data_IF_064093679597
#
_entry.id   IF_064093679597
#
_cell.length_a   1.000
_cell.length_b   1.000
_cell.length_c   1.000
_cell.angle_alpha   90.00
_cell.angle_beta   90.00
_cell.angle_gamma   90.00
#
_symmetry.space_group_name_H-M   'P 1'
#
loop_
_entity.id
_entity.type
_entity.pdbx_description
1 polymer ?
#
# COMPACT_ATOMS: atom_id res chain seq x y z
N UNK A 1 2.71 -21.02 19.59
CA UNK A 1 2.76 -19.41 18.83
C UNK A 1 1.48 -19.14 19.58
N UNK A 2 0.36 -20.15 19.21
CA UNK A 2 -1.18 -19.57 19.40
C UNK A 2 -1.73 -19.89 20.89
N UNK A 3 -0.85 -20.43 21.73
CA UNK A 3 -0.12 -20.57 23.13
C UNK A 3 -0.02 -18.99 24.19
N UNK A 4 0.99 -18.08 23.62
CA UNK A 4 1.83 -17.56 23.86
C UNK A 4 0.96 -16.38 23.58
N UNK A 5 0.06 -15.80 22.79
CA UNK A 5 -0.97 -14.86 22.08
C UNK A 5 -2.07 -14.67 22.88
N UNK A 6 -2.50 -15.97 23.33
CA UNK A 6 -3.42 -16.30 24.05
C UNK A 6 -3.68 -15.71 25.78
N UNK A 7 -2.25 -16.03 25.84
CA UNK A 7 -1.76 -16.06 27.72
C UNK A 7 -2.16 -14.10 27.45
N UNK A 8 -0.69 -13.69 26.33
CA UNK A 8 -0.81 -12.00 26.05
C UNK A 8 -2.67 -11.68 26.44
N UNK A 9 -3.60 -12.26 26.07
CA UNK A 9 -5.12 -11.74 26.18
C UNK A 9 -5.19 -11.46 24.06
N UNK A 10 -4.17 -11.59 23.69
CA UNK A 10 -5.11 -11.65 21.79
C UNK A 10 -5.85 -12.08 21.76
N UNK A 11 -6.71 -11.71 20.61
CA UNK A 11 -7.48 -12.78 19.38
C UNK A 11 -6.25 -13.00 18.62
N UNK A 12 -6.54 -14.37 18.29
CA UNK A 12 -5.44 -15.64 17.05
C UNK A 12 -6.72 -15.71 16.41
N UNK A 13 -6.49 -15.39 15.23
CA UNK A 13 -7.05 -15.97 13.31
C UNK A 13 -6.07 -16.94 13.08
N UNK A 14 -6.32 -18.05 12.65
CA UNK A 14 -6.00 -19.38 12.49
C UNK A 14 -5.81 -19.93 10.99
N UNK A 15 -5.70 -20.08 9.94
CA UNK A 15 -5.73 -20.34 8.54
C UNK A 15 -5.29 -21.60 8.14
N UNK A 16 -5.54 -21.74 6.94
CA UNK A 16 -4.50 -22.48 5.92
C UNK A 16 -4.01 -21.54 5.28
N UNK A 17 -3.10 -21.10 4.07
CA UNK A 17 -2.58 -19.76 3.91
C UNK A 17 -2.33 -20.06 2.74
N UNK A 18 -1.06 -20.42 2.21
CA UNK A 18 -0.46 -20.49 0.82
C UNK A 18 -1.19 -21.66 0.25
N UNK A 19 -1.67 -22.68 1.04
CA UNK A 19 -2.50 -23.95 0.40
C UNK A 19 -3.12 -23.28 -0.47
N UNK A 20 -4.03 -22.55 -0.51
CA UNK A 20 -5.05 -21.55 -1.47
C UNK A 20 -4.36 -21.59 -2.70
N UNK A 21 -3.08 -20.96 -3.07
CA UNK A 21 -2.35 -21.19 -4.62
C UNK A 21 -1.49 -22.76 -4.26
N UNK A 22 -0.88 -23.46 -3.59
CA UNK A 22 0.07 -24.81 -3.70
C UNK A 22 -0.88 -25.61 -4.10
N UNK A 23 -2.10 -25.93 -3.69
CA UNK A 23 -3.01 -26.93 -4.48
C UNK A 23 -4.12 -27.01 -4.14
N UNK A 24 -5.16 -26.05 -3.10
CA UNK A 24 -6.21 -25.47 -3.49
C UNK A 24 -6.74 -25.50 -5.10
N UNK A 25 -5.96 -24.36 -5.38
CA UNK A 25 -6.54 -23.92 -6.87
C UNK A 25 -6.51 -24.86 -7.62
N UNK A 26 -6.76 -26.40 -7.43
CA UNK A 26 -6.57 -27.12 -8.29
C UNK A 26 -7.86 -27.86 -8.04
N UNK A 27 -8.72 -27.60 -6.91
CA UNK A 27 -9.96 -28.22 -6.87
C UNK A 27 -10.81 -28.44 -8.60
N UNK A 28 -11.08 -27.78 -9.59
CA UNK A 28 -11.87 -27.70 -10.43
C UNK A 28 -11.48 -28.70 -11.47
N UNK A 29 -10.03 -29.39 -11.16
CA UNK A 29 -9.34 -30.54 -11.93
C UNK A 29 -9.35 -31.56 -11.01
N UNK A 30 -9.00 -31.69 -9.71
CA UNK A 30 -8.68 -32.52 -8.91
C UNK A 30 -9.53 -32.62 -7.48
N UNK A 31 -10.68 -32.12 -7.68
CA UNK A 31 -11.92 -32.13 -6.67
C UNK A 31 -11.65 -32.75 -5.73
N UNK A 32 -11.58 -34.51 -5.82
CA UNK A 32 -12.04 -35.41 -4.40
C UNK A 32 -10.37 -35.29 -4.26
N UNK A 33 -9.35 -35.40 -4.28
CA UNK A 33 -8.26 -35.43 -3.90
C UNK A 33 -7.90 -33.69 -2.55
N UNK A 34 -8.11 -32.84 -3.34
CA UNK A 34 -8.25 -31.64 -3.05
C UNK A 34 -9.26 -31.36 -1.52
N UNK A 35 -10.50 -31.95 -1.77
CA UNK A 35 -11.59 -31.92 -1.06
C UNK A 35 -10.91 -32.59 0.56
N UNK A 36 -10.26 -33.98 -0.21
CA UNK A 36 -10.22 -35.00 0.81
C UNK A 36 -8.88 -34.39 1.59
N UNK A 37 -8.11 -33.71 1.38
CA UNK A 37 -7.00 -33.57 2.02
C UNK A 37 -7.28 -31.71 2.60
N UNK A 38 -8.03 -31.10 2.26
CA UNK A 38 -8.94 -30.29 2.95
C UNK A 38 -9.63 -30.61 4.37
N UNK A 39 -10.73 -31.30 4.35
CA UNK A 39 -11.48 -32.01 5.26
C UNK A 39 -10.47 -32.45 6.47
N UNK A 40 -9.46 -33.71 5.63
CA UNK A 40 -7.79 -33.86 6.72
C UNK A 40 -7.19 -33.20 7.33
N UNK A 41 -7.04 -31.92 6.84
CA UNK A 41 -6.06 -31.00 7.68
C UNK A 41 -7.30 -30.34 8.96
N UNK A 42 -8.64 -29.57 8.23
CA UNK A 42 -9.39 -29.57 9.17
C UNK A 42 -9.54 -30.12 10.43
N UNK A 43 -9.76 -31.39 9.62
CA UNK A 43 -10.29 -32.28 11.31
C UNK A 43 -9.24 -32.46 12.31
N UNK A 44 -7.90 -32.26 11.63
CA UNK A 44 -6.52 -32.42 12.26
C UNK A 44 -6.58 -30.96 13.29
N UNK A 45 -6.57 -29.55 12.36
CA UNK A 45 -6.48 -28.37 13.17
C UNK A 45 -7.93 -28.46 14.19
N UNK A 46 -9.00 -28.68 13.88
CA UNK A 46 -10.23 -28.57 15.17
C UNK A 46 -10.06 -29.52 16.14
N UNK A 47 -9.21 -30.85 15.91
CA UNK A 47 -9.21 -31.42 17.15
C UNK A 47 -8.10 -30.98 17.94
N UNK A 48 -6.73 -30.38 17.70
CA UNK A 48 -6.01 -30.49 18.83
C UNK A 48 -6.20 -28.65 19.21
N UNK A 49 -7.05 -27.77 18.59
CA UNK A 49 -7.36 -27.16 19.32
C UNK A 49 -8.59 -26.80 19.86
N UNK A 50 -9.43 -28.16 19.97
CA UNK A 50 -10.65 -28.27 20.35
C UNK A 50 -11.14 -27.50 21.41
N UNK A 51 -10.49 -27.03 22.72
CA UNK A 51 -10.59 -26.49 23.59
C UNK A 51 -9.63 -25.12 24.29
N UNK A 52 -9.02 -24.60 23.14
CA UNK A 52 -9.09 -23.68 23.16
C UNK A 52 -10.02 -22.33 23.42
N UNK A 53 -9.78 -21.31 23.81
CA UNK A 53 -10.47 -20.43 24.44
C UNK A 53 -11.15 -19.63 23.10
N UNK A 54 -12.37 -19.13 22.87
CA UNK A 54 -12.69 -18.29 22.05
C UNK A 54 -12.28 -17.01 21.53
N UNK A 55 -11.22 -16.92 22.16
CA UNK A 55 -10.33 -16.24 21.83
C UNK A 55 -9.77 -16.41 19.93
N UNK A 56 -9.30 -18.09 20.21
CA UNK A 56 -8.90 -18.54 18.79
C UNK A 56 -10.09 -18.39 17.82
N UNK A 57 -9.82 -17.76 16.72
CA UNK A 57 -10.51 -18.16 15.50
C UNK A 57 -9.98 -18.86 14.39
N UNK A 58 -11.42 -19.85 13.60
CA UNK A 58 -10.62 -20.24 12.69
C UNK A 58 -11.03 -19.90 11.62
N UNK A 59 -10.14 -19.55 10.31
CA UNK A 59 -10.76 -18.93 8.66
C UNK A 59 -10.06 -19.82 8.07
N UNK A 60 -11.32 -19.98 7.59
CA UNK A 60 -11.46 -21.55 6.44
C UNK A 60 -9.79 -21.91 5.03
N UNK A 61 -10.03 -20.75 4.78
CA UNK A 61 -8.59 -20.47 3.38
C UNK A 61 -8.19 -18.85 3.25
N UNK A 62 -7.12 -18.70 2.84
CA UNK A 62 -6.63 -17.52 3.06
C UNK A 62 -7.04 -17.01 1.13
N UNK A 63 -7.35 -15.82 0.68
CA UNK A 63 -7.21 -15.57 -1.13
C UNK A 63 -7.56 -16.61 -1.61
N UNK A 64 -8.65 -17.55 -1.77
CA UNK A 64 -9.03 -18.56 -2.61
C UNK A 64 -8.96 -18.04 -4.14
N UNK A 65 -8.42 -18.78 -4.79
CA UNK A 65 -8.27 -19.05 -6.43
C UNK A 65 -8.66 -19.82 -6.83
N UNK A 66 -9.08 -20.06 -8.06
CA UNK A 66 -9.13 -21.60 -8.71
C UNK A 66 -9.03 -21.46 -10.34
N UNK A 67 -8.19 -22.57 -10.72
CA UNK A 67 -7.69 -22.50 -12.16
C UNK A 67 -8.41 -23.77 -13.14
N UNK A 68 -8.02 -24.03 -14.26
CA UNK A 68 -8.55 -24.91 -14.89
C UNK A 68 -6.89 -25.61 -15.05
N UNK A 69 -7.09 -26.72 -15.79
CA UNK A 69 -5.88 -27.61 -16.23
C UNK A 69 -4.85 -27.02 -17.45
N UNK A 70 -5.10 -25.66 -18.10
CA UNK A 70 -4.28 -25.06 -18.32
C UNK A 70 -3.74 -24.03 -17.69
N UNK A 71 -4.05 -23.83 -16.19
CA UNK A 71 -3.20 -22.96 -15.04
C UNK A 71 -4.05 -21.58 -14.93
N UNK A 72 -5.09 -21.28 -15.96
CA UNK A 72 -6.02 -19.97 -16.17
C UNK A 72 -7.34 -20.17 -15.34
N UNK A 73 -7.36 -19.07 -14.69
CA UNK A 73 -8.49 -18.96 -13.38
C UNK A 73 -9.68 -19.57 -14.42
N UNK A 74 -10.69 -19.78 -13.82
CA UNK A 74 -11.81 -20.38 -13.57
C UNK A 74 -12.96 -19.47 -13.61
N UNK A 75 -14.28 -19.24 -13.95
CA UNK A 75 -15.09 -18.65 -13.92
C UNK A 75 -15.62 -18.13 -12.71
N UNK A 76 -15.86 -16.99 -12.17
CA UNK A 76 -16.35 -16.57 -10.62
C UNK A 76 -17.35 -17.70 -10.21
N UNK A 77 -18.05 -17.93 -11.26
CA UNK A 77 -19.74 -19.21 -10.89
C UNK A 77 -19.16 -20.42 -10.36
N UNK A 78 -17.99 -21.15 -11.12
CA UNK A 78 -17.31 -22.38 -10.65
C UNK A 78 -16.14 -21.81 -9.56
N UNK A 79 -15.62 -20.84 -9.50
CA UNK A 79 -14.83 -20.40 -8.01
C UNK A 79 -16.13 -20.22 -6.83
N UNK A 80 -17.14 -19.67 -6.85
CA UNK A 80 -17.77 -19.60 -6.01
C UNK A 80 -18.36 -21.04 -5.17
N UNK A 81 -18.70 -21.91 -6.84
CA UNK A 81 -18.91 -23.47 -6.18
C UNK A 81 -17.85 -24.27 -5.48
N UNK A 82 -16.88 -24.07 -6.08
CA UNK A 82 -15.82 -24.84 -5.30
C UNK A 82 -15.37 -24.37 -3.70
N UNK A 83 -15.36 -22.62 -3.45
CA UNK A 83 -15.50 -22.31 -2.41
C UNK A 83 -16.13 -22.26 -1.44
N UNK A 84 -17.59 -22.57 -1.90
CA UNK A 84 -18.47 -22.82 -0.61
C UNK A 84 -18.94 -24.32 -0.44
N UNK A 85 -18.08 -24.83 -1.78
CA UNK A 85 -18.29 -26.47 -0.88
C UNK A 85 -17.39 -26.73 0.39
N UNK A 86 -16.15 -25.80 -0.35
CA UNK A 86 -14.57 -26.24 0.58
C UNK A 86 -15.03 -25.45 2.30
N UNK A 87 -15.81 -23.86 2.18
CA UNK A 87 -16.14 -23.53 3.97
C UNK A 87 -17.43 -24.42 4.17
N UNK A 88 -18.30 -24.61 3.60
CA UNK A 88 -19.11 -25.59 4.40
C UNK A 88 -19.02 -26.93 4.84
N UNK A 89 -18.00 -27.28 4.26
CA UNK A 89 -16.99 -28.52 5.07
C UNK A 89 -16.69 -28.16 5.92
N UNK A 90 -15.62 -27.12 5.97
CA UNK A 90 -15.01 -26.47 6.87
C UNK A 90 -15.71 -26.06 8.41
N UNK A 91 -16.70 -25.15 8.17
CA UNK A 91 -17.86 -25.25 9.37
C UNK A 91 -18.62 -26.25 9.61
N UNK A 92 -18.44 -27.56 8.74
CA UNK A 92 -19.19 -28.83 9.46
C UNK A 92 -18.04 -29.70 10.11
N UNK A 93 -17.13 -29.36 9.71
CA UNK A 93 -16.11 -30.34 10.49
C UNK A 93 -15.33 -29.60 11.68
N UNK A 94 -15.69 -28.60 12.33
CA UNK A 94 -15.37 -27.75 12.75
C UNK A 94 -16.50 -27.91 14.17
N UNK A 95 -17.67 -27.52 13.73
CA UNK A 95 -18.89 -27.53 14.51
C UNK A 95 -18.76 -28.99 15.18
N UNK A 96 -18.74 -30.08 14.50
CA UNK A 96 -18.64 -31.32 14.84
C UNK A 96 -17.57 -31.74 15.30
N UNK A 97 -16.70 -31.09 15.98
CA UNK A 97 -15.69 -31.92 16.77
C UNK A 97 -15.63 -31.62 18.02
N UNK A 98 -16.94 -30.92 18.29
CA UNK A 98 -16.96 -30.70 19.91
C UNK A 98 -16.24 -29.47 20.69
N UNK A 99 -16.73 -29.74 22.08
CA UNK A 99 -16.14 -28.72 22.90
C UNK A 99 -15.92 -27.49 22.46
N UNK A 100 -15.28 -26.24 23.16
CA UNK A 100 -15.56 -25.12 22.12
C UNK A 100 -15.83 -24.97 20.59
N UNK A 101 -15.03 -25.46 20.14
CA UNK A 101 -15.81 -25.15 18.52
C UNK A 101 -17.26 -25.09 18.09
N UNK A 102 -17.80 -25.82 18.89
CA UNK A 102 -19.85 -25.55 18.63
C UNK A 102 -19.72 -23.86 18.72
N UNK A 103 -18.82 -23.14 19.71
CA UNK A 103 -19.45 -21.95 19.54
C UNK A 103 -17.92 -20.49 18.81
N UNK A 104 -17.11 -21.51 18.40
CA UNK A 104 -15.96 -20.96 17.98
C UNK A 104 -16.22 -19.93 16.65
N UNK A 105 -16.07 -18.57 16.32
CA UNK A 105 -16.35 -17.83 15.55
C UNK A 105 -15.01 -18.27 14.49
N UNK A 106 -16.15 -18.07 13.38
CA UNK A 106 -15.38 -19.04 12.17
C UNK A 106 -15.42 -17.74 11.00
N UNK A 107 -14.26 -17.57 10.66
CA UNK A 107 -14.29 -16.41 9.12
C UNK A 107 -13.76 -17.24 8.10
N UNK A 108 -14.85 -16.36 6.89
CA UNK A 108 -15.18 -17.10 5.90
C UNK A 108 -15.31 -15.87 4.46
N UNK A 109 -14.49 -16.30 3.49
CA UNK A 109 -13.59 -15.24 2.46
C UNK A 109 -14.76 -15.07 1.18
N UNK A 110 -14.85 -13.92 0.50
CA UNK A 110 -15.52 -13.62 -0.84
C UNK A 110 -14.84 -14.14 -1.92
N UNK A 111 -15.14 -14.45 -2.93
CA UNK A 111 -14.22 -14.88 -4.13
C UNK A 111 -13.74 -13.68 -4.71
N UNK A 112 -14.26 -12.38 -4.58
CA UNK A 112 -13.58 -11.43 -4.74
C UNK A 112 -13.81 -10.34 -3.95
N UNK A 113 -13.78 -8.93 -3.92
CA UNK A 113 -14.37 -7.49 -3.05
C UNK A 113 -15.28 -6.91 -4.25
N UNK A 114 -15.48 -7.55 -5.02
CA UNK A 114 -17.07 -6.40 -6.32
C UNK A 114 -18.35 -6.87 -5.46
N UNK A 115 -19.21 -6.26 -5.54
CA UNK A 115 -20.63 -6.63 -4.85
C UNK A 115 -21.19 -7.59 -5.10
N UNK A 116 -20.78 -8.51 -6.24
CA UNK A 116 -21.10 -10.02 -6.77
C UNK A 116 -20.38 -11.09 -5.33
N UNK A 117 -19.29 -10.71 -5.17
CA UNK A 117 -18.46 -11.88 -4.40
C UNK A 117 -18.99 -11.67 -2.71
N UNK A 118 -18.95 -10.25 -2.52
CA UNK A 118 -19.56 -9.54 -1.30
C UNK A 118 -21.34 -10.46 -1.01
N UNK A 119 -21.97 -10.29 -2.26
CA UNK A 119 -23.65 -10.52 -2.06
C UNK A 119 -23.25 -12.33 -1.80
N UNK A 120 -22.81 -12.88 -2.85
CA UNK A 120 -22.03 -14.33 -2.56
C UNK A 120 -21.95 -14.93 -1.68
N UNK A 121 -20.87 -14.28 -0.63
CA UNK A 121 -20.14 -14.33 0.98
C UNK A 121 -21.56 -14.15 2.12
N UNK A 122 -22.18 -12.98 1.49
CA UNK A 122 -23.42 -13.00 2.46
C UNK A 122 -24.43 -13.97 2.58
N UNK A 123 -25.38 -14.72 1.37
CA UNK A 123 -26.10 -15.61 1.19
C UNK A 123 -25.67 -16.72 1.63
N UNK A 124 -24.14 -16.95 1.51
CA UNK A 124 -23.66 -18.01 2.44
C UNK A 124 -23.55 -18.43 3.57
N UNK A 125 -23.12 -17.23 4.26
CA UNK A 125 -23.53 -17.17 5.80
C UNK A 125 -24.81 -17.50 6.08
N UNK A 126 -25.79 -16.60 5.35
CA UNK A 126 -27.18 -17.53 5.54
C UNK A 126 -27.40 -18.36 5.36
N UNK A 127 -26.96 -19.61 4.89
CA UNK A 127 -27.55 -20.85 4.10
C UNK A 127 -26.78 -21.32 5.30
N UNK A 128 -25.55 -21.28 5.98
CA UNK A 128 -25.22 -22.12 6.94
C UNK A 128 -25.91 -21.82 8.13
N UNK A 129 -26.98 -20.88 8.67
CA UNK A 129 -27.84 -20.73 9.52
C UNK A 129 -27.03 -20.76 10.64
N UNK A 130 -25.72 -20.17 11.31
CA UNK A 130 -24.31 -19.94 12.41
C UNK A 130 -24.72 -18.58 12.82
N UNK A 131 -24.72 -18.15 14.07
CA UNK A 131 -24.89 -17.06 14.60
C UNK A 131 -23.03 -16.98 14.87
N UNK A 132 -22.32 -17.34 14.50
CA UNK A 132 -21.02 -17.54 15.06
C UNK A 132 -20.12 -17.18 13.98
N UNK A 133 -20.32 -16.47 12.83
CA UNK A 133 -19.37 -16.30 11.82
C UNK A 133 -19.32 -14.88 11.04
N UNK A 134 -17.89 -15.11 10.63
CA UNK A 134 -17.01 -14.01 10.09
C UNK A 134 -17.06 -13.48 8.85
N UNK A 135 -17.27 -12.25 8.37
CA UNK A 135 -16.75 -12.27 6.97
C UNK A 135 -15.48 -11.93 6.95
N UNK A 136 -14.53 -12.03 6.06
CA UNK A 136 -13.06 -11.66 6.16
C UNK A 136 -12.89 -10.80 4.38
N UNK A 137 -12.26 -9.59 4.60
CA UNK A 137 -11.81 -8.96 3.10
C UNK A 137 -10.54 -8.84 3.39
N UNK A 138 -9.57 -8.95 2.53
CA UNK A 138 -8.21 -7.89 2.30
C UNK A 138 -8.39 -7.35 1.55
N UNK A 139 -7.19 -6.06 2.06
CA UNK A 139 -7.13 -4.76 0.48
C UNK A 139 -6.02 -4.57 1.05
N UNK A 140 -4.95 -4.10 -0.74
CA UNK A 140 -3.79 -3.48 -0.69
C UNK A 140 -4.14 -2.11 -0.95
N UNK A 141 -5.36 -1.54 -1.36
CA UNK A 141 -5.45 -0.36 -2.14
C UNK A 141 -5.15 -0.59 -3.66
N UNK A 142 -5.64 0.69 -3.89
CA UNK A 142 -6.37 0.81 -5.46
C UNK A 142 -4.29 0.60 -6.29
N UNK A 143 -4.47 -0.39 -7.12
CA UNK A 143 -3.69 -1.16 -7.54
C UNK A 143 -2.70 -0.05 -8.11
N UNK A 144 -3.02 0.80 -9.02
CA UNK A 144 -2.19 1.71 -9.90
C UNK A 144 -1.48 2.52 -8.53
N UNK A 145 -2.13 2.88 -7.69
CA UNK A 145 -1.29 3.66 -6.76
C UNK A 145 -0.28 3.41 -6.00
N UNK A 146 -0.45 2.24 -5.57
CA UNK A 146 0.39 0.89 -4.43
C UNK A 146 1.72 0.35 -5.01
N UNK A 147 1.08 0.35 -6.43
CA UNK A 147 2.62 -0.19 -7.12
C UNK A 147 3.26 1.41 -8.09
N UNK A 148 2.61 2.29 -7.98
CA UNK A 148 3.02 3.33 -8.70
C UNK A 148 3.12 3.13 -10.16
N UNK A 149 2.67 3.26 -10.83
CA UNK A 149 1.97 3.12 -12.35
C UNK A 149 0.84 3.71 -13.16
N UNK A 150 0.85 3.81 -14.06
CA UNK A 150 -0.03 4.61 -15.41
C UNK A 150 -0.60 6.24 -14.33
N UNK A 151 0.76 6.98 -13.69
CA UNK A 151 0.45 8.34 -13.22
C UNK A 151 -0.49 8.36 -11.97
N UNK A 152 -0.63 7.31 -11.26
CA UNK A 152 -0.98 7.12 -10.18
C UNK A 152 -0.11 7.41 -8.94
N UNK A 153 0.61 8.23 -8.70
CA UNK A 153 2.23 8.79 -7.50
C UNK A 153 1.12 9.34 -6.45
N UNK A 154 0.27 9.92 -6.39
CA UNK A 154 -0.71 11.01 -5.24
C UNK A 154 -1.87 9.77 -4.73
N UNK A 155 -2.66 9.84 -3.71
CA UNK A 155 -3.33 9.39 -3.02
C UNK A 155 -4.78 10.38 -3.23
N UNK A 156 -5.20 10.56 -4.19
CA UNK A 156 -5.75 11.35 -5.26
C UNK A 156 -7.12 10.75 -4.96
N UNK A 157 -8.24 11.79 -5.36
CA UNK A 157 -9.42 11.65 -5.48
C UNK A 157 -10.12 10.25 -5.69
N UNK A 158 -9.65 9.78 -7.07
CA UNK A 158 -9.97 8.13 -7.58
C UNK A 158 -9.64 7.18 -6.72
N UNK A 159 -8.08 7.18 -5.97
CA UNK A 159 -7.89 6.33 -4.91
C UNK A 159 -8.60 6.18 -3.96
N UNK A 160 -8.70 7.67 -2.89
CA UNK A 160 -9.46 7.85 -2.35
C UNK A 160 -11.29 6.71 -2.66
N UNK A 161 -11.74 6.99 -4.07
CA UNK A 161 -12.95 6.84 -3.90
C UNK A 161 -13.33 5.47 -3.64
N UNK A 162 -12.37 4.50 -4.33
CA UNK A 162 -12.32 2.95 -4.25
C UNK A 162 -11.67 2.97 -3.08
N UNK A 163 -11.50 3.49 -2.43
CA UNK A 163 -11.40 3.07 -0.91
C UNK A 163 -12.71 3.21 -0.19
N UNK A 164 -13.16 4.34 0.02
CA UNK A 164 -14.99 4.54 0.24
C UNK A 164 -15.83 3.87 -0.35
N UNK A 165 -15.50 3.28 -1.72
CA UNK A 165 -16.51 2.34 -2.06
C UNK A 165 -16.53 1.26 -2.04
N UNK A 166 -14.76 0.49 -1.34
CA UNK A 166 -14.98 -0.46 -0.74
C UNK A 166 -15.61 -0.85 0.73
N UNK A 167 -15.37 0.31 1.83
CA UNK A 167 -15.77 -0.10 3.15
C UNK A 167 -17.52 0.06 3.16
N UNK A 168 -18.15 1.44 2.34
CA UNK A 168 -19.04 0.98 1.51
C UNK A 168 -19.95 -0.13 1.79
N UNK A 169 -19.23 -1.06 0.58
CA UNK A 169 -19.70 -2.41 0.04
C UNK A 169 -19.70 -3.32 1.33
N UNK A 170 -18.52 -3.05 2.31
CA UNK A 170 -18.66 -4.24 3.11
C UNK A 170 -19.27 -3.83 4.18
N UNK A 171 -19.81 -2.50 4.92
CA UNK A 171 -20.67 -2.19 5.76
C UNK A 171 -22.01 -2.52 5.48
N UNK A 172 -22.83 -1.85 4.53
CA UNK A 172 -23.85 -2.93 3.82
C UNK A 172 -24.59 -3.86 3.12
N UNK A 173 -23.31 -4.95 2.72
CA UNK A 173 -23.68 -5.90 2.89
C UNK A 173 -23.48 -7.11 4.00
N UNK A 174 -22.51 -6.16 4.90
CA UNK A 174 -22.37 -7.30 6.32
C UNK A 174 -22.51 -6.52 7.31
N UNK A 175 -21.74 -5.61 7.99
CA UNK A 175 -21.84 -5.09 9.08
C UNK A 175 -23.31 -4.39 10.05
N UNK A 176 -23.95 -3.91 8.69
CA UNK A 176 -25.25 -2.91 8.52
C UNK A 176 -26.46 -4.10 9.14
N UNK A 177 -26.04 -5.63 8.81
CA UNK A 177 -27.33 -6.43 8.85
C UNK A 177 -27.00 -7.66 10.27
N UNK A 178 -25.73 -7.25 10.43
CA UNK A 178 -25.41 -7.96 12.28
C UNK A 178 -24.12 -8.97 12.17
N UNK A 179 -23.60 -8.50 10.45
CA UNK A 179 -22.17 -9.86 10.10
C UNK A 179 -21.16 -9.35 10.49
N UNK A 180 -20.11 -9.47 11.43
CA UNK A 180 -19.89 -8.85 11.73
C UNK A 180 -18.28 -8.63 10.74
N UNK A 181 -17.69 -7.90 10.04
CA UNK A 181 -16.75 -7.62 9.61
C UNK A 181 -15.36 -7.71 9.87
N UNK A 182 -14.34 -8.31 9.10
CA UNK A 182 -12.62 -8.26 9.49
C UNK A 182 -11.66 -8.23 8.43
N UNK A 183 -11.09 -7.16 8.14
CA UNK A 183 -9.88 -6.98 7.18
C UNK A 183 -9.01 -7.29 7.70
N UNK A 184 -8.63 -9.34 7.35
CA UNK A 184 -7.85 -10.00 7.54
C UNK A 184 -6.27 -9.60 7.32
N UNK A 185 -6.21 -8.80 6.15
CA UNK A 185 -4.96 -7.84 5.80
C UNK A 185 -5.25 -6.81 5.14
N UNK A 186 -4.56 -5.75 5.41
CA UNK A 186 -4.06 -4.63 4.71
C UNK A 186 -2.87 -3.82 4.74
N UNK A 187 -2.27 -2.83 4.03
CA UNK A 187 -1.32 -2.89 3.56
C UNK A 187 -1.49 -1.98 2.47
N UNK A 188 -0.18 -1.95 1.56
CA UNK A 188 0.24 -1.47 0.17
C UNK A 188 1.10 -2.35 -0.33
N UNK A 189 1.40 -2.86 -1.67
CA UNK A 189 2.26 -3.81 -2.73
C UNK A 189 4.10 -3.02 -2.08
N UNK A 190 4.00 -1.87 -2.28
CA UNK A 190 5.34 -1.28 -2.84
C UNK A 190 5.67 0.05 -1.15
N UNK A 191 4.75 0.19 0.14
CA UNK A 191 5.59 1.18 0.94
C UNK A 191 4.59 0.42 2.31
N UNK A 192 5.43 0.72 3.31
CA UNK A 192 6.83 1.05 3.44
C UNK A 192 7.55 -0.36 2.99
N UNK A 193 8.57 -0.34 2.21
CA UNK A 193 9.55 -1.52 1.54
C UNK A 193 11.07 -1.16 2.63
N UNK A 194 11.44 -2.32 2.76
CA UNK A 194 12.94 -1.82 3.65
C UNK A 194 13.47 -2.78 2.83
N UNK A 195 13.28 -3.92 1.69
CA UNK A 195 13.88 -4.80 1.43
C UNK A 195 14.83 -4.70 0.34
N UNK A 196 13.98 -3.33 -0.31
CA UNK A 196 15.45 -3.20 -2.16
C UNK A 196 15.40 -1.81 -1.91
N UNK A 197 16.01 -1.38 -1.12
CA UNK A 197 15.86 0.41 -0.91
C UNK A 197 15.41 1.33 -1.48
N UNK A 198 13.93 1.16 -2.12
CA UNK A 198 13.11 2.24 -2.80
C UNK A 198 11.77 2.18 -1.81
N UNK A 199 11.30 3.15 -1.94
CA UNK A 199 9.74 3.06 -1.87
C UNK A 199 8.75 3.84 -2.75
N UNK A 200 7.62 3.13 -3.04
CA UNK A 200 7.27 3.25 -4.79
C UNK A 200 6.55 4.50 -4.49
N UNK A 201 5.24 3.93 -3.47
CA UNK A 201 4.79 5.47 -2.93
C UNK A 201 5.75 6.49 -2.35
N UNK A 202 5.52 7.57 -2.24
CA UNK A 202 5.76 9.02 -1.20
C UNK A 202 5.20 8.60 -0.04
N UNK A 203 6.08 9.04 1.00
CA UNK A 203 5.59 8.73 2.42
C UNK A 203 4.42 9.57 2.54
N UNK A 204 4.00 11.17 2.08
CA UNK A 204 2.85 11.67 2.65
C UNK A 204 1.83 11.57 1.96
N UNK A 205 2.07 10.54 1.17
CA UNK A 205 0.85 9.85 0.03
C UNK A 205 1.01 8.54 0.99
N UNK A 206 2.11 7.81 1.18
CA UNK A 206 1.31 6.78 1.64
C UNK A 206 0.45 6.98 3.37
N UNK A 207 1.34 7.89 3.38
CA UNK A 207 0.58 8.19 5.21
C UNK A 207 -0.46 8.61 5.18
N UNK A 208 -1.01 9.77 3.90
CA UNK A 208 -2.49 10.07 3.91
C UNK A 208 -3.68 8.45 3.85
N UNK A 209 -2.66 7.75 3.17
CA UNK A 209 -3.61 6.11 2.92
C UNK A 209 -4.02 5.51 4.16
N UNK A 210 -2.72 5.57 5.04
CA UNK A 210 -3.19 4.71 6.69
C UNK A 210 -3.52 5.38 7.23
N UNK A 211 -3.94 6.87 7.13
CA UNK A 211 -4.53 7.77 8.03
C UNK A 211 -5.99 7.46 7.77
N UNK A 212 -6.65 7.62 6.44
CA UNK A 212 -7.71 7.41 6.17
C UNK A 212 -8.22 5.92 6.14
N UNK A 213 -7.66 5.01 5.78
CA UNK A 213 -7.76 3.78 6.05
C UNK A 213 -8.49 3.40 7.32
N UNK A 214 -7.68 3.82 8.44
CA UNK A 214 -7.78 3.26 9.76
C UNK A 214 -9.17 4.22 10.15
N UNK A 215 -9.08 4.97 9.93
CA UNK A 215 -10.72 6.06 9.82
C UNK A 215 -11.37 5.76 9.38
N UNK A 216 -11.61 5.09 7.91
CA UNK A 216 -13.19 4.57 7.42
C UNK A 216 -13.14 3.04 8.26
N UNK A 217 -12.16 2.21 8.50
CA UNK A 217 -12.70 0.84 9.21
C UNK A 217 -13.09 1.32 10.63
N UNK A 218 -12.47 2.07 11.02
CA UNK A 218 -13.24 2.47 12.41
C UNK A 218 -14.81 3.11 12.37
N UNK A 219 -14.74 3.84 11.90
CA UNK A 219 -16.13 4.06 11.54
C UNK A 219 -17.09 3.07 11.01
N UNK A 220 -16.95 2.46 10.04
CA UNK A 220 -17.62 1.12 9.28
C UNK A 220 -17.53 0.04 10.78
N UNK A 221 -17.43 0.19 11.54
CA UNK A 221 -17.33 -0.95 12.37
C UNK A 221 -16.22 -2.32 11.91
N UNK A 222 -15.48 -1.88 10.95
CA UNK A 222 -14.37 -3.57 10.84
C UNK A 222 -13.24 -3.30 11.35
N UNK A 223 -12.99 -4.39 12.05
CA UNK A 223 -11.75 -4.72 12.74
C UNK A 223 -10.76 -4.97 11.55
N UNK A 224 -9.38 -4.59 11.88
CA UNK A 224 -8.54 -4.43 10.84
C UNK A 224 -7.35 -5.23 11.36
N UNK A 225 -6.93 -6.35 10.64
CA UNK A 225 -4.88 -6.76 10.72
C UNK A 225 -3.78 -6.30 9.67
N UNK A 226 -3.27 -5.85 10.52
CA UNK A 226 -2.38 -5.56 9.46
C UNK A 226 -1.25 -6.33 9.04
N UNK A 227 -0.63 -6.23 7.62
CA UNK A 227 0.06 -7.26 6.98
C UNK A 227 1.05 -7.17 6.59
N UNK A 228 1.86 -7.90 8.19
CA UNK A 228 3.45 -7.31 8.55
C UNK A 228 4.54 -8.06 8.42
N UNK A 229 4.89 -8.57 6.95
CA UNK A 229 5.79 -9.30 6.50
C UNK A 229 7.00 -9.31 7.21
N UNK A 230 7.46 -8.27 8.25
CA UNK A 230 8.73 -7.81 8.70
C UNK A 230 9.11 -6.46 7.90
N UNK A 231 7.94 -5.45 7.15
CA UNK A 231 7.98 -3.82 6.75
C UNK A 231 7.54 -3.40 7.68
N UNK A 232 7.25 -3.30 9.03
CA UNK A 232 6.69 -2.29 10.56
C UNK A 232 7.03 -2.76 11.30
N UNK A 233 7.33 -4.19 11.92
CA UNK A 233 8.14 -4.09 12.90
C UNK A 233 9.40 -4.76 12.54
N UNK A 234 10.70 -3.96 13.61
CA UNK A 234 11.81 -5.13 12.71
C UNK A 234 12.14 -6.25 14.36
N UNK A 235 11.74 -6.99 13.71
CA UNK A 235 11.63 -8.37 14.36
C UNK A 235 13.07 -8.63 15.63
N UNK A 236 14.02 -8.24 14.55
CA UNK A 236 15.52 -8.08 16.06
C UNK A 236 15.79 -7.19 16.69
N UNK A 237 15.04 -6.03 16.59
CA UNK A 237 15.18 -5.05 17.72
C UNK A 237 13.37 -4.65 18.74
N UNK A 238 12.77 -5.66 18.05
CA UNK A 238 11.48 -5.04 18.73
C UNK A 238 10.75 -3.51 18.85
N UNK A 239 11.10 -2.92 18.07
CA UNK A 239 10.60 -1.75 17.59
C UNK A 239 10.07 -1.63 15.94
N UNK A 240 8.82 -0.46 16.04
CA UNK A 240 8.57 -0.33 14.25
C UNK A 240 9.96 0.52 13.50
N UNK A 241 9.94 -0.08 12.23
CA UNK A 241 11.05 0.62 11.56
C UNK A 241 10.80 1.78 11.33
N UNK A 242 8.75 2.65 10.91
CA UNK A 242 8.81 3.92 10.88
C UNK A 242 7.95 4.18 12.16
N UNK A 243 8.82 5.13 12.88
CA UNK A 243 7.94 4.88 14.32
C UNK A 243 6.64 5.76 14.22
N UNK A 244 7.04 6.64 12.99
CA UNK A 244 5.57 8.12 12.93
C UNK A 244 4.29 7.51 12.23
N UNK A 245 5.09 6.58 10.98
CA UNK A 245 3.85 5.86 10.46
C UNK A 245 2.92 4.83 11.76
N UNK A 246 3.83 4.20 11.93
CA UNK A 246 3.02 2.90 13.65
C UNK A 246 2.58 4.14 14.15
N UNK A 247 2.98 5.65 14.61
CA UNK A 247 2.23 6.38 15.27
C UNK A 247 0.72 6.54 14.70
N UNK A 248 0.82 7.13 13.54
CA UNK A 248 -0.09 7.74 12.79
C UNK A 248 -1.40 6.36 12.60
N UNK A 249 -0.82 5.78 12.62
CA UNK A 249 -1.90 3.73 12.29
C UNK A 249 -2.19 3.73 13.88
N UNK A 250 -1.67 3.88 14.48
CA UNK A 250 -2.15 3.70 15.88
C UNK A 250 -3.08 4.83 16.47
N UNK A 251 -3.21 6.61 16.14
CA UNK A 251 -3.64 7.43 16.06
C UNK A 251 -5.37 7.24 15.32
N UNK A 252 -5.01 6.55 14.23
CA UNK A 252 -6.40 5.94 13.31
C UNK A 252 -7.38 5.29 13.76
N UNK A 253 -7.23 4.68 14.87
CA UNK A 253 -7.89 3.47 15.73
C UNK A 253 -8.84 4.05 16.96
N UNK A 254 -8.61 5.62 17.42
CA UNK A 254 -9.15 6.46 17.94
C UNK A 254 -9.56 7.57 17.30
N UNK A 255 -8.86 8.27 16.94
CA UNK A 255 -9.09 9.96 16.22
C UNK A 255 -8.59 9.79 15.15
N UNK A 256 -8.69 10.85 14.28
CA UNK A 256 -8.73 11.46 12.43
C UNK A 256 -7.55 12.17 13.20
N UNK A 257 -6.56 12.22 12.02
CA UNK A 257 -4.87 13.08 12.30
C UNK A 257 -5.32 14.14 11.05
N UNK A 258 -4.93 15.18 11.06
CA UNK A 258 -4.85 16.25 9.73
C UNK A 258 -3.49 15.76 9.83
N UNK A 259 -3.43 16.38 7.74
CA UNK A 259 -2.42 16.01 6.86
C UNK A 259 -2.50 17.28 6.52
N UNK A 260 -1.37 17.70 4.87
CA UNK A 260 -1.80 17.82 4.15
C UNK A 260 -1.55 17.62 2.51
N UNK A 261 -1.43 18.25 1.68
CA UNK A 261 -1.72 17.98 0.70
C UNK A 261 -0.27 17.47 0.23
N UNK A 262 0.53 17.50 0.94
CA UNK A 262 2.52 17.25 0.33
C UNK A 262 2.86 17.38 1.90
N UNK A 263 3.59 15.97 2.27
CA UNK A 263 4.87 16.01 3.56
C UNK A 263 6.10 16.84 2.86
N UNK A 264 6.05 17.57 1.46
CA UNK A 264 7.48 18.16 0.94
C UNK A 264 6.78 19.76 0.75
N UNK A 265 8.02 20.79 1.08
CA UNK A 265 8.19 21.86 0.79
C UNK A 265 9.14 22.13 0.12
N UNK A 266 9.39 22.62 -1.25
CA UNK A 266 10.48 22.79 -2.20
C UNK A 266 10.88 24.25 -1.92
N UNK A 267 11.98 24.87 -2.04
CA UNK A 267 12.90 25.74 -2.10
C UNK A 267 14.19 25.81 -3.07
N UNK A 268 13.91 26.63 -3.89
CA UNK A 268 14.69 26.74 -5.17
C UNK A 268 16.28 26.93 -4.61
N UNK A 269 17.14 26.37 -4.83
CA UNK A 269 18.57 26.67 -4.37
C UNK A 269 19.14 28.07 -4.89
N UNK A 270 18.62 28.57 -5.86
CA UNK A 270 18.96 29.55 -6.44
C UNK A 270 18.08 30.74 -6.63
N UNK A 271 17.98 32.46 -7.19
CA UNK A 271 16.70 32.77 -7.14
C UNK A 271 15.98 33.47 -5.67
N UNK A 272 15.33 34.42 -5.89
CA UNK A 272 14.31 34.78 -4.38
C UNK A 272 13.85 33.67 -3.96
N UNK A 273 13.89 33.67 -2.85
CA UNK A 273 13.23 32.64 -2.21
C UNK A 273 11.46 33.32 -1.37
N UNK A 274 10.48 32.78 -1.93
CA UNK A 274 8.97 33.52 -1.72
C UNK A 274 8.51 33.62 -0.68
N UNK A 275 7.31 34.14 0.19
CA UNK A 275 6.29 33.38 0.75
C UNK A 275 5.71 31.61 -0.04
N UNK A 276 5.37 30.68 0.52
CA UNK A 276 4.83 29.51 0.34
C UNK A 276 3.76 28.91 0.78
N UNK A 277 3.15 28.38 0.06
CA UNK A 277 1.76 27.79 0.94
C UNK A 277 1.52 26.33 1.31
N UNK A 278 1.10 26.06 1.94
CA UNK A 278 0.96 24.34 2.24
C UNK A 278 -0.59 24.60 2.23
N UNK A 279 -1.19 23.82 1.29
CA UNK A 279 -2.81 23.26 1.83
C UNK A 279 -2.76 22.34 2.89
N UNK A 280 -3.85 22.66 3.82
CA UNK A 280 -3.94 21.24 5.13
C UNK A 280 -5.17 20.53 4.83
N UNK A 281 -5.44 19.27 4.70
CA UNK A 281 -6.01 18.59 4.68
C UNK A 281 -6.33 17.94 6.47
N UNK A 282 -7.86 19.30 6.63
CA UNK A 282 -7.48 19.46 8.14
C UNK A 282 -8.64 18.16 8.42
N UNK A 283 -9.51 17.07 7.74
CA UNK A 283 -9.94 15.41 8.25
C UNK A 283 -10.78 16.05 9.43
N UNK A 284 -11.45 17.00 9.67
CA UNK A 284 -12.43 17.20 10.72
C UNK A 284 -11.61 18.19 11.84
N UNK A 285 -10.33 18.30 11.77
CA UNK A 285 -9.81 18.57 12.92
C UNK A 285 -9.05 20.11 12.94
N UNK A 286 -8.56 20.78 13.41
CA UNK A 286 -8.33 22.44 13.32
C UNK A 286 -6.79 22.42 13.61
N UNK A 287 -6.56 23.41 13.11
CA UNK A 287 -4.80 23.54 12.97
C UNK A 287 -4.97 24.30 14.32
N UNK A 288 -3.21 23.73 15.01
CA UNK A 288 -3.28 24.56 16.65
C UNK A 288 -1.61 25.20 16.65
N UNK A 289 -0.97 24.83 15.62
CA UNK A 289 0.81 25.12 15.90
C UNK A 289 1.59 24.90 15.18
N UNK A 290 2.52 25.79 14.38
CA UNK A 290 3.66 24.93 13.72
C UNK A 290 4.94 24.80 14.43
N UNK A 291 5.76 24.16 14.24
CA UNK A 291 7.09 24.60 15.29
C UNK A 291 8.01 23.81 13.77
N UNK A 292 9.35 24.31 14.26
CA UNK A 292 10.85 23.79 13.15
C UNK A 292 11.25 23.54 14.53
N UNK A 293 11.89 22.34 14.79
CA UNK A 293 13.04 21.71 15.98
C UNK A 293 11.71 22.56 17.10
N UNK A 294 13.06 23.11 17.86
CA UNK A 294 13.00 23.97 18.98
C UNK A 294 12.23 25.26 18.98
N UNK A 295 11.87 25.98 17.69
CA UNK A 295 11.57 26.90 17.36
C UNK A 295 9.92 27.10 17.00
N UNK A 296 8.81 27.30 17.85
CA UNK A 296 7.86 27.96 17.83
C UNK A 296 7.30 28.91 16.85
N UNK A 297 6.63 28.65 15.93
CA UNK A 297 6.51 29.46 14.67
C UNK A 297 5.54 30.61 15.67
N UNK A 298 5.27 31.89 15.18
CA UNK A 298 4.52 32.97 15.29
C UNK A 298 3.57 33.10 14.16
N UNK A 299 1.75 33.25 14.61
CA UNK A 299 1.55 33.67 13.44
C UNK A 299 1.35 35.27 12.95
N UNK A 300 0.96 35.54 12.03
CA UNK A 300 1.32 36.91 11.56
C UNK A 300 2.41 37.57 11.77
N UNK A 301 3.73 36.90 12.33
CA UNK A 301 5.28 37.06 11.37
C UNK A 301 5.74 36.34 11.12
N UNK A 302 5.65 35.09 11.62
CA UNK A 302 6.55 33.75 10.60
C UNK A 302 5.54 32.70 9.30
N UNK A 303 4.19 32.83 10.08
CA UNK A 303 3.09 32.27 9.45
C UNK A 303 1.62 33.26 9.09
N UNK A 304 1.10 33.01 8.38
CA UNK A 304 -0.43 33.16 8.50
C UNK A 304 -1.22 31.82 7.81
N UNK A 305 -3.00 31.90 8.35
CA UNK A 305 -3.73 30.55 8.45
C UNK A 305 -4.81 31.47 7.91
N UNK A 306 -5.51 30.45 6.67
CA UNK A 306 -6.97 31.07 6.01
C UNK A 306 -7.40 29.68 5.79
N UNK A 307 -8.84 29.38 6.49
CA UNK A 307 -8.95 28.52 6.42
C UNK A 307 -8.40 27.12 6.71
N UNK A 308 -7.92 26.60 5.46
CA UNK A 308 -7.04 25.08 5.57
C UNK A 308 -5.73 25.80 4.88
N UNK A 309 -5.31 26.78 3.84
CA UNK A 309 -4.31 27.31 3.61
C UNK A 309 -3.37 28.15 4.52
N UNK A 310 -2.20 26.95 4.88
CA UNK A 310 -1.04 27.46 5.76
C UNK A 310 0.15 28.24 5.28
N UNK A 311 0.37 29.45 5.08
CA UNK A 311 0.94 30.27 4.11
C UNK A 311 2.18 30.92 4.83
N UNK A 312 3.64 30.21 5.01
CA UNK A 312 5.19 30.76 5.42
C UNK A 312 5.57 32.00 4.46
N UNK A 313 5.82 32.89 5.49
CA UNK A 313 6.27 34.36 5.27
C UNK A 313 7.63 33.92 4.34
N UNK A 314 8.17 34.73 3.54
CA UNK A 314 9.72 34.54 3.05
C UNK A 314 10.76 34.34 3.38
N UNK A 315 10.51 35.30 4.77
CA UNK A 315 11.84 35.30 5.87
C UNK A 315 11.39 34.16 6.73
N UNK A 316 10.48 33.49 6.90
CA UNK A 316 10.68 31.96 7.07
C UNK A 316 11.13 30.78 6.71
N UNK A 317 10.67 31.09 5.35
CA UNK A 317 10.68 29.79 4.09
C UNK A 317 12.76 29.93 4.14
N UNK A 318 13.14 30.86 3.90
CA UNK A 318 14.43 31.24 4.02
C UNK A 318 15.54 31.14 5.55
N UNK A 319 14.62 31.20 6.62
CA UNK A 319 15.18 30.61 7.51
C UNK A 319 15.08 29.21 7.85
N UNK A 320 14.08 28.38 7.15
CA UNK A 320 13.95 26.91 6.82
C UNK A 320 15.49 26.45 5.93
N UNK A 321 14.84 26.90 5.15
CA UNK A 321 16.09 26.42 4.60
C UNK A 321 17.27 26.89 4.16
N UNK A 322 18.02 27.35 5.55
CA UNK A 322 19.32 27.59 6.42
C UNK A 322 20.50 27.82 5.48
N UNK A 323 21.40 26.78 5.35
CA UNK A 323 22.58 26.76 4.23
C UNK A 323 22.36 26.78 2.55
N UNK A 324 20.71 26.17 2.56
CA UNK A 324 20.08 25.84 1.25
C UNK A 324 21.49 24.54 0.63
N UNK A 325 21.59 23.53 1.85
CA UNK A 325 22.26 22.81 0.86
C UNK A 325 21.72 21.54 0.38
N UNK A 326 21.53 20.82 -0.41
CA UNK A 326 20.91 19.99 -1.25
C UNK A 326 20.16 19.09 -0.39
N UNK A 327 19.02 19.36 -0.42
CA UNK A 327 18.00 17.93 0.24
C UNK A 327 17.08 18.72 1.21
N UNK A 328 17.13 18.10 2.61
CA UNK A 328 16.39 18.19 3.53
C UNK A 328 17.37 18.90 4.47
N UNK A 329 16.78 20.60 4.42
CA UNK A 329 17.64 21.33 5.63
C UNK A 329 16.64 21.59 6.83
N UNK A 330 15.40 21.29 6.75
CA UNK A 330 14.58 21.54 7.99
C UNK A 330 13.16 20.86 7.84
N UNK A 331 12.79 20.25 9.38
CA UNK A 331 11.04 20.01 9.12
C UNK A 331 10.59 20.57 9.92
N UNK A 332 9.13 21.23 9.17
CA UNK A 332 8.37 21.54 9.79
C UNK A 332 7.27 20.68 10.35
N UNK A 333 6.68 21.03 11.63
CA UNK A 333 5.88 19.81 12.50
C UNK A 333 4.16 20.62 12.42
N UNK A 334 3.07 20.72 11.74
CA UNK A 334 2.01 21.03 12.23
C UNK A 334 1.05 20.20 12.89
N UNK A 335 0.96 21.24 14.15
CA UNK A 335 -0.48 20.43 15.12
C UNK A 335 -1.13 20.81 14.85
N UNK A 336 -2.05 19.84 15.54
CA UNK A 336 -4.05 19.58 14.94
C UNK A 336 -4.74 19.67 16.85
N UNK A 337 -6.10 19.91 16.45
CA UNK A 337 -6.74 19.87 18.19
C UNK A 337 -6.87 18.43 18.23
N UNK A 338 -6.64 17.52 17.47
CA UNK A 338 -6.56 16.28 17.58
C UNK A 338 -5.21 14.88 16.69
N UNK A 339 -5.41 13.92 17.01
CA UNK A 339 -4.71 13.39 16.37
C UNK A 339 -2.50 13.27 16.27
N UNK A 340 -2.13 12.83 15.56
CA UNK A 340 -0.42 13.24 15.72
C UNK A 340 -0.19 14.16 14.90
N UNK A 341 0.98 14.96 14.97
CA UNK A 341 1.02 16.07 14.33
C UNK A 341 1.72 15.71 12.36
N UNK A 342 1.40 16.62 11.70
CA UNK A 342 2.27 16.42 10.55
C UNK A 342 3.51 17.23 10.17
N UNK A 343 4.06 16.38 9.35
CA UNK A 343 5.73 16.35 9.21
C UNK A 343 5.88 17.12 7.65
N UNK A 344 6.57 18.60 7.62
CA UNK A 344 6.75 18.42 6.11
C UNK A 344 8.26 18.81 6.45
N UNK A 345 8.86 17.92 5.50
CA UNK A 345 10.31 18.58 4.65
C UNK A 345 10.68 19.58 3.79
N UNK A 346 11.26 20.49 4.24
CA UNK A 346 12.04 21.51 3.62
C UNK A 346 12.89 21.13 2.89
N UNK A 347 12.72 21.04 1.21
CA UNK A 347 13.86 20.80 0.81
C UNK A 347 14.51 21.52 -0.27
N UNK A 348 15.57 22.31 -0.04
CA UNK A 348 16.30 22.52 -1.24
C UNK A 348 16.66 21.87 -2.45
N UNK A 349 16.46 22.89 -3.35
CA UNK A 349 16.07 21.49 -5.04
C UNK A 349 16.96 22.55 -5.68
N UNK A 350 18.00 21.60 -6.63
CA UNK A 350 17.75 22.47 -8.27
C UNK A 350 18.08 21.94 -9.77
N UNK A 351 18.69 21.61 -10.31
CA UNK A 351 18.07 21.12 -11.48
C UNK A 351 19.24 19.87 -11.78
N UNK A 352 18.10 18.27 -11.76
CA UNK A 352 18.21 17.34 -11.93
C UNK A 352 19.42 17.03 -13.07
N UNK A 353 20.34 16.56 -13.40
CA UNK A 353 21.00 16.08 -13.90
C UNK A 353 21.85 14.92 -14.42
N UNK A 354 21.63 14.26 -15.27
CA UNK A 354 22.13 12.73 -15.72
C UNK A 354 23.35 12.90 -16.61
N UNK A 355 23.56 11.94 -16.90
CA UNK A 355 25.17 11.81 -17.53
C UNK A 355 24.34 10.24 -18.51
N UNK A 356 25.39 9.98 -19.77
CA UNK A 356 25.60 8.97 -20.27
C UNK A 356 26.13 8.24 -19.89
N UNK A 357 25.43 6.96 -20.07
CA UNK A 357 25.30 5.65 -19.69
C UNK A 357 25.47 4.23 -20.62
N UNK A 358 25.97 2.86 -20.52
CA UNK A 358 26.00 1.62 -21.10
C UNK A 358 25.83 0.83 -20.37
N UNK A 359 25.01 -0.20 -20.54
CA UNK A 359 24.66 -1.48 -19.45
C UNK A 359 24.42 -2.53 -20.43
N UNK A 360 23.47 -3.22 -19.85
CA UNK A 360 23.12 -4.76 -20.70
C UNK A 360 21.69 -5.20 -20.21
N UNK A 361 20.80 -5.83 -21.06
CA UNK A 361 19.42 -6.37 -20.78
C UNK A 361 19.71 -7.35 -19.63
N UNK A 362 20.82 -7.64 -19.13
CA UNK A 362 21.06 -8.69 -17.92
C UNK A 362 21.14 -8.20 -16.50
N UNK A 363 22.03 -7.31 -16.69
CA UNK A 363 22.40 -6.55 -15.54
C UNK A 363 21.39 -5.05 -15.17
N UNK A 364 20.65 -4.42 -15.89
CA UNK A 364 20.49 -3.24 -15.89
C UNK A 364 20.95 -2.25 -16.81
N UNK A 365 20.60 -0.72 -16.71
CA UNK A 365 21.15 -0.14 -17.38
C UNK A 365 21.66 1.06 -15.96
N UNK A 366 22.41 1.24 -15.91
CA UNK A 366 22.50 2.54 -14.37
C UNK A 366 22.93 4.05 -14.73
N UNK A 367 22.10 4.63 -14.86
CA UNK A 367 22.08 6.12 -15.16
C UNK A 367 22.81 6.74 -14.25
N UNK A 368 24.09 7.42 -14.18
CA UNK A 368 24.39 7.96 -13.43
C UNK A 368 23.60 9.79 -13.57
N UNK A 369 23.20 9.98 -11.93
CA UNK A 369 22.33 11.42 -11.76
C UNK A 369 22.02 11.71 -10.39
N UNK A 370 22.64 12.93 -10.78
CA UNK A 370 22.71 13.80 -9.62
C UNK A 370 21.61 14.54 -9.37
N UNK A 371 20.67 13.97 -7.90
CA UNK A 371 19.79 14.56 -7.57
C UNK A 371 19.71 16.05 -7.30
N UNK A 372 20.25 16.78 -6.64
CA UNK A 372 20.16 17.97 -6.10
C UNK A 372 18.82 18.26 -5.53
N UNK A 373 18.30 17.52 -4.78
CA UNK A 373 17.75 17.90 -3.68
C UNK A 373 15.90 17.40 -4.33
N UNK A 374 16.15 16.89 -6.07
CA UNK A 374 15.29 16.06 -6.40
C UNK A 374 14.57 15.39 -6.26
N UNK A 375 13.37 14.64 -5.39
CA UNK A 375 12.59 13.52 -5.22
C UNK A 375 12.21 13.11 -6.66
N UNK A 376 12.16 11.98 -7.38
CA UNK A 376 11.49 11.46 -7.90
C UNK A 376 10.57 10.31 -8.20
N UNK A 377 9.03 11.03 -8.87
CA UNK A 377 7.99 10.50 -8.47
C UNK A 377 7.36 9.89 -8.83
N UNK A 378 7.68 9.62 -10.64
CA UNK A 378 7.35 8.67 -11.66
C UNK A 378 8.39 8.96 -12.54
N UNK A 379 8.03 8.12 -13.96
CA UNK A 379 8.90 7.99 -14.91
C UNK A 379 7.67 7.56 -16.12
N UNK A 380 7.62 8.15 -16.93
CA UNK A 380 7.26 8.02 -18.47
C UNK A 380 8.40 7.42 -19.58
N UNK A 381 7.81 6.20 -19.91
CA UNK A 381 8.91 5.86 -21.34
C UNK A 381 7.56 6.03 -22.53
N UNK A 382 8.53 6.34 -23.99
CA UNK A 382 7.68 6.57 -25.07
C UNK A 382 8.55 6.26 -26.24
N UNK A 383 7.77 5.57 -27.19
CA UNK A 383 8.62 5.68 -28.69
C UNK A 383 7.69 6.98 -29.39
N UNK A 384 9.01 7.12 -30.34
CA UNK A 384 8.82 8.03 -31.16
C UNK A 384 7.68 8.67 -31.82
N UNK A 385 6.52 7.47 -31.96
CA UNK A 385 4.98 7.69 -32.39
C UNK A 385 4.30 8.00 -30.98
N UNK A 386 4.89 8.12 -29.69
CA UNK A 386 4.36 8.61 -28.46
C UNK A 386 3.30 7.34 -28.07
N UNK A 387 3.59 6.39 -28.45
CA UNK A 387 3.42 5.15 -27.87
C UNK A 387 4.22 4.26 -26.53
N UNK A 388 3.27 3.64 -25.44
CA UNK A 388 4.36 3.57 -24.22
C UNK A 388 4.83 2.30 -24.74
N UNK A 389 6.04 2.55 -23.78
CA UNK A 389 7.39 1.36 -24.27
C UNK A 389 7.73 0.92 -22.81
N UNK A 390 7.73 -0.30 -23.17
CA UNK A 390 8.34 -1.41 -21.68
C UNK A 390 7.31 -2.05 -21.69
N UNK A 391 7.25 -3.04 -19.97
CA UNK A 391 6.48 -3.82 -19.37
C UNK A 391 5.08 -3.53 -19.28
N UNK A 392 4.44 -2.30 -19.35
CA UNK A 392 3.77 -1.90 -19.59
C UNK A 392 2.57 -0.81 -20.75
N UNK A 393 2.68 -1.48 -21.74
CA UNK A 393 2.66 -0.64 -22.92
C UNK A 393 1.91 -0.14 -23.18
N UNK A 394 0.13 -0.53 -22.27
CA UNK A 394 -0.79 0.44 -22.40
C UNK A 394 -1.07 1.35 -21.68
N UNK A 395 0.02 2.03 -20.76
CA UNK A 395 0.47 3.24 -20.40
C UNK A 395 1.72 3.88 -20.37
N UNK A 396 2.12 5.03 -21.02
CA UNK A 396 3.25 5.11 -20.40
C UNK A 396 4.01 5.72 -19.39
N UNK A 397 2.92 5.84 -18.31
CA UNK A 397 3.93 5.80 -17.21
C UNK A 397 4.50 4.51 -16.85
N UNK A 398 5.76 4.02 -16.74
CA UNK A 398 5.89 2.50 -15.85
C UNK A 398 6.14 2.40 -14.62
N UNK A 399 5.95 1.32 -14.06
CA UNK A 399 5.82 0.92 -12.74
C UNK A 399 6.72 1.16 -11.82
N UNK A 400 7.21 1.90 -10.93
CA UNK A 400 7.99 2.42 -9.90
C UNK A 400 8.88 0.84 -9.46
N UNK A 401 10.35 0.40 -9.35
CA UNK A 401 10.33 -0.80 -8.90
C UNK A 401 10.96 -1.64 -9.70
N UNK A 402 9.71 -1.39 -10.31
CA UNK A 402 9.75 -2.99 -11.33
C UNK A 402 9.96 -2.33 -13.02
N UNK A 403 10.32 -0.88 -12.82
CA UNK A 403 10.70 -0.85 -14.24
C UNK A 403 11.96 0.02 -14.58
N UNK A 404 12.05 0.93 -13.21
CA UNK A 404 12.78 1.63 -12.96
C UNK A 404 13.13 2.02 -11.38
N UNK A 405 13.98 1.82 -10.93
CA UNK A 405 14.61 1.39 -9.34
C UNK A 405 15.75 3.36 -9.32
N UNK A 406 15.48 4.64 -8.70
CA UNK A 406 16.58 5.57 -8.27
C UNK A 406 17.11 5.08 -6.91
N UNK A 407 18.18 5.86 -6.73
CA UNK A 407 18.93 5.80 -5.51
C UNK A 407 20.24 7.09 -5.40
N UNK A 408 19.04 7.67 -4.89
CA UNK A 408 19.35 8.94 -4.52
C UNK A 408 20.75 9.55 -3.44
N UNK A 409 21.36 8.18 -2.59
CA UNK A 409 22.36 8.32 -1.65
C UNK A 409 23.18 7.60 -2.63
N UNK A 410 22.99 7.00 -3.82
CA UNK A 410 24.30 6.18 -4.82
C UNK A 410 24.46 7.33 -5.61
N UNK A 411 23.23 8.38 -6.02
CA UNK A 411 23.59 9.52 -7.15
C UNK A 411 23.43 8.50 -8.83
N UNK A 412 22.23 7.79 -8.88
CA UNK A 412 21.84 7.22 -9.93
C UNK A 412 19.94 7.02 -10.03
N UNK A 413 19.75 6.41 -11.17
CA UNK A 413 18.71 5.87 -11.47
C UNK A 413 18.58 4.65 -12.65
N UNK A 414 18.26 2.99 -11.86
CA UNK A 414 18.61 2.09 -12.46
C UNK A 414 17.41 1.57 -13.39
N UNK A 415 17.30 1.55 -14.84
CA UNK A 415 16.50 0.67 -15.58
C UNK A 415 16.76 -0.60 -15.48
N UNK A 416 15.87 -1.29 -15.17
CA UNK A 416 15.56 -2.71 -14.52
C UNK A 416 15.71 -3.77 -15.70
N UNK A 417 16.42 -5.19 -15.75
CA UNK A 417 16.72 -5.70 -16.65
C UNK A 417 15.11 -6.23 -17.40
N UNK A 418 14.17 -6.31 -16.59
CA UNK A 418 12.55 -6.22 -16.94
C UNK A 418 11.79 -5.12 -17.67
N UNK A 419 12.84 -3.73 -17.79
CA UNK A 419 12.39 -3.00 -18.51
C UNK A 419 12.80 -3.10 -19.96
N UNK A 420 14.13 -3.25 -19.93
CA UNK A 420 15.12 -3.47 -21.17
C UNK A 420 14.99 -4.81 -21.97
N UNK A 421 13.94 -5.78 -21.37
CA UNK A 421 13.96 -6.62 -22.51
C UNK A 421 12.52 -6.45 -22.87
N UNK A 422 11.50 -5.62 -22.38
CA UNK A 422 10.22 -5.58 -22.50
C UNK A 422 10.93 -4.75 -24.09
N UNK A 423 11.57 -2.86 -24.22
CA UNK A 423 11.90 -2.28 -25.10
C UNK A 423 11.58 -3.05 -27.02
N UNK A 424 11.41 -2.14 -27.67
CA UNK A 424 12.00 -2.87 -29.35
C UNK A 424 13.67 -2.41 -29.19
N UNK A 425 14.01 -4.01 -29.79
CA UNK A 425 15.04 -3.65 -30.47
C UNK A 425 16.10 -2.31 -31.74
N UNK A 426 16.64 -1.71 -31.34
CA UNK A 426 16.96 -0.54 -32.35
C UNK A 426 16.45 0.51 -32.47
N UNK A 427 15.32 0.67 -31.32
CA UNK A 427 14.28 1.74 -31.36
C UNK A 427 14.65 2.52 -30.63
N UNK A 428 14.79 3.83 -30.49
CA UNK A 428 15.07 4.84 -29.33
C UNK A 428 13.80 4.96 -28.61
N UNK A 429 14.03 5.15 -27.24
CA UNK A 429 12.42 5.36 -26.17
C UNK A 429 13.27 6.59 -25.53
N UNK A 430 12.52 7.41 -25.56
CA UNK A 430 12.49 8.64 -24.46
C UNK A 430 11.72 8.13 -23.17
N UNK A 431 12.89 9.12 -21.93
CA UNK A 431 12.43 8.35 -20.56
C UNK A 431 12.01 9.50 -20.35
N UNK A 432 11.12 10.24 -19.61
CA UNK A 432 10.20 11.36 -19.17
C UNK A 432 10.79 11.30 -17.41
N UNK A 433 11.49 11.83 -16.16
CA UNK A 433 11.44 11.49 -15.11
C UNK A 433 10.85 12.59 -14.65
N UNK A 434 9.42 12.67 -13.84
CA UNK A 434 8.94 13.90 -13.11
C UNK A 434 9.36 13.52 -12.01
N UNK A 435 9.65 15.12 -11.16
CA UNK A 435 10.40 14.84 -9.89
C UNK A 435 8.74 15.93 -9.41
N UNK A 436 8.95 15.13 -7.68
CA UNK A 436 7.98 15.83 -6.71
C UNK A 436 7.86 17.37 -6.85
N UNK A 437 9.02 18.31 -7.24
CA UNK A 437 9.37 19.39 -7.26
C UNK A 437 8.33 20.44 -8.53
N UNK A 438 7.66 19.28 -9.55
CA UNK A 438 7.68 19.91 -11.10
C UNK A 438 8.70 19.57 -11.65
N UNK A 439 10.08 19.68 -11.02
CA UNK A 439 10.73 19.45 -12.53
C UNK A 439 11.11 18.24 -13.61
N UNK A 440 11.05 18.23 -14.93
CA UNK A 440 11.26 17.18 -15.14
C UNK A 440 12.54 16.89 -15.86
N UNK A 441 13.11 15.57 -16.24
CA UNK A 441 14.20 15.58 -17.19
C UNK A 441 13.93 14.42 -18.43
N UNK A 442 14.48 14.63 -19.17
CA UNK A 442 14.51 13.45 -20.38
C UNK A 442 16.03 12.73 -20.84
N UNK A 443 15.84 11.36 -21.41
CA UNK A 443 16.47 11.04 -21.28
C UNK A 443 16.56 9.79 -22.60
N UNK A 444 16.93 9.42 -23.29
CA UNK A 444 16.86 8.65 -24.32
C UNK A 444 17.74 7.13 -24.33
N UNK A 445 16.70 6.15 -24.09
CA UNK A 445 17.41 4.67 -24.11
C UNK A 445 17.45 3.59 -25.37
N UNK A 446 18.55 3.25 -26.02
CA UNK A 446 18.25 2.14 -27.45
C UNK A 446 18.77 1.18 -26.89
N UNK A 447 18.42 -0.25 -26.98
CA UNK A 447 18.83 -1.72 -26.92
C UNK A 447 19.39 -1.78 -28.64
N UNK A 448 20.18 -2.91 -28.18
CA UNK A 448 20.79 -3.42 -29.33
C UNK A 448 21.16 -5.07 -29.00
N UNK A 449 20.70 -5.71 -29.44
CA UNK A 449 20.82 -7.18 -29.03
C UNK A 449 20.61 -6.88 -27.49
N UNK A 450 21.50 -7.53 -26.93
CA UNK A 450 21.48 -7.06 -25.37
C UNK A 450 22.36 -6.10 -24.71
N UNK A 451 22.83 -5.13 -25.36
CA UNK A 451 23.81 -4.22 -25.02
C UNK A 451 22.76 -2.92 -24.94
N UNK A 452 22.73 -2.29 -24.44
CA UNK A 452 21.86 -0.70 -24.56
C UNK A 452 22.67 0.34 -24.24
N UNK A 453 22.56 1.45 -24.82
CA UNK A 453 22.94 2.92 -24.78
C UNK A 453 22.13 3.48 -23.90
N UNK A 454 22.05 4.85 -22.85
CA UNK A 454 21.47 5.71 -22.48
C UNK A 454 22.22 6.93 -22.82
N UNK A 455 22.03 8.03 -23.38
CA UNK A 455 22.03 9.17 -23.80
C UNK A 455 21.13 9.90 -23.26
N UNK A 456 21.90 11.66 -22.87
CA UNK A 456 20.92 13.08 -22.57
C UNK A 456 20.39 13.27 -23.77
N UNK A 457 19.28 13.94 -23.25
CA UNK A 457 18.96 14.71 -24.06
C UNK A 457 19.86 16.26 -24.72
#
# INVERSE_FOLDING_TARGET
MVGWAIEDGLYVDLNVHHDSWQWIENMPTDHENVLARFKATWTQIATMFKDEPHKLLFESVNEPQFKDASGAAVPDTTSEQCLYELQTAFADIVRHSGGRNAGRLLVLFPINNDQSGMDGLANEIASLHDSNLVATIHNYGFWPFTVNIAGYDTFNAQVQQDMLDLYSRIYTTFVAKGVPAYMGEYGTFKYPNWYNNYNAIESGEGNKFFEMFGYEARIHHVTTALWDAGNFINRSTLQPRDPALWALIRSSWKTRSGTAASDQLFVPKSGPITAQTISLNLNGTAFKGLSAGDWNLVKGRDFSINGDQLTLTAATVARLAGSQAYGVDSTLTVRFSAGVPWTVNVITYGPVTQANATGDTTNGLVIPTRFHGGVLAEMEATYADGSGAGPASWTTYQEYGYSFVPDAAGNTITMTPDFLKAINDGVPVTLTFSYWSGAKTTYTVTKSGTTVTGTTA
#
